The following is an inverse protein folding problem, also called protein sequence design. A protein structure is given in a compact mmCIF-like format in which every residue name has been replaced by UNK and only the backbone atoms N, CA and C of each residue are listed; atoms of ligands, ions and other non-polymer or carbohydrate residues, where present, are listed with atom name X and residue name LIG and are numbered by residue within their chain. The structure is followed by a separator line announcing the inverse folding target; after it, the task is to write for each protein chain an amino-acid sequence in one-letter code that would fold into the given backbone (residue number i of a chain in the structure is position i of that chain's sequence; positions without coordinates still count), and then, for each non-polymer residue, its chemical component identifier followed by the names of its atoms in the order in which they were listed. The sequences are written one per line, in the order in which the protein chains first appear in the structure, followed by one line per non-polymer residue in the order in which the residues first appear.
data_IF_357551718582
#
_entry.id   IF_357551718582
#
_cell.length_a   1.000
_cell.length_b   1.000
_cell.length_c   1.000
_cell.angle_alpha   90.00
_cell.angle_beta   90.00
_cell.angle_gamma   90.00
#
_symmetry.space_group_name_H-M   'P 1'
#
loop_
_entity.id
_entity.type
_entity.pdbx_description
1 polymer ?
#
# COMPACT_ATOMS: atom_id res chain seq x y z
N UNK A 1 14.45 31.01 -22.07
CA UNK A 1 13.49 30.12 -23.03
C UNK A 1 13.15 28.76 -22.20
N UNK A 2 12.04 28.77 -22.38
CA UNK A 2 10.77 27.76 -21.36
C UNK A 2 11.12 26.66 -21.88
N UNK A 3 11.76 25.49 -21.31
CA UNK A 3 11.98 24.20 -21.66
C UNK A 3 10.61 23.34 -21.10
N UNK A 4 9.74 24.12 -21.27
CA UNK A 4 8.08 23.08 -21.28
C UNK A 4 7.45 22.73 -22.60
N UNK A 5 8.19 22.46 -23.44
CA UNK A 5 7.33 22.46 -25.09
C UNK A 5 7.78 21.36 -25.94
N UNK A 6 7.70 20.17 -25.24
CA UNK A 6 8.02 18.99 -26.15
C UNK A 6 7.85 17.61 -25.41
N UNK A 7 6.51 16.99 -25.04
CA UNK A 7 6.25 15.30 -25.60
C UNK A 7 6.98 14.73 -24.25
N UNK A 8 7.31 14.85 -22.98
CA UNK A 8 8.35 13.93 -22.52
C UNK A 8 6.97 13.61 -20.87
N UNK A 9 5.86 13.96 -20.90
CA UNK A 9 4.80 13.24 -20.00
C UNK A 9 4.14 11.84 -20.37
N UNK A 10 4.87 11.36 -21.09
CA UNK A 10 4.20 10.00 -21.37
C UNK A 10 4.04 9.08 -20.05
N UNK A 11 3.88 9.20 -19.01
CA UNK A 11 3.90 8.36 -17.61
C UNK A 11 2.57 7.85 -17.95
N UNK A 12 2.44 6.61 -18.12
CA UNK A 12 1.47 5.79 -17.90
C UNK A 12 0.08 5.94 -17.30
N UNK A 13 -0.95 6.72 -17.66
CA UNK A 13 -1.59 7.19 -17.09
C UNK A 13 -2.14 6.56 -16.13
N UNK A 14 -2.02 4.93 -15.53
CA UNK A 14 -2.01 4.08 -14.51
C UNK A 14 -0.99 4.75 -13.76
N UNK A 15 -0.08 4.90 -14.11
CA UNK A 15 1.63 5.25 -13.34
C UNK A 15 1.07 6.52 -12.36
N UNK A 16 0.99 7.05 -13.45
CA UNK A 16 0.07 8.65 -12.74
C UNK A 16 -0.80 8.72 -11.65
N UNK A 17 -1.48 7.66 -11.88
CA UNK A 17 -2.58 7.44 -10.90
C UNK A 17 -1.88 6.83 -9.65
N UNK A 18 -1.37 5.93 -9.46
CA UNK A 18 -0.59 5.23 -8.47
C UNK A 18 -0.13 5.83 -7.87
N UNK A 19 0.79 6.89 -8.98
CA UNK A 19 1.93 8.22 -7.91
C UNK A 19 0.99 9.12 -7.15
N UNK A 20 -0.33 9.50 -7.51
CA UNK A 20 -1.20 10.53 -6.77
C UNK A 20 -1.87 9.85 -5.66
N UNK A 21 -1.88 8.43 -6.17
CA UNK A 21 -2.73 8.33 -4.29
C UNK A 21 -1.54 7.98 -3.63
N UNK A 22 -0.35 7.43 -4.02
CA UNK A 22 0.64 7.41 -2.97
C UNK A 22 1.43 8.62 -2.04
N UNK A 23 0.72 9.90 -3.29
CA UNK A 23 1.21 11.65 -2.33
C UNK A 23 0.20 11.69 -1.76
N UNK A 24 -1.20 11.42 -2.19
CA UNK A 24 -2.05 11.50 -0.89
C UNK A 24 -2.22 10.83 0.16
N UNK A 25 -2.02 9.77 0.05
CA UNK A 25 -2.15 8.66 1.28
C UNK A 25 -0.91 9.46 2.02
N UNK A 26 0.28 9.69 1.36
CA UNK A 26 1.34 10.45 2.22
C UNK A 26 1.12 11.25 3.05
N UNK A 27 0.18 12.82 1.85
CA UNK A 27 -0.17 13.50 2.94
C UNK A 27 -1.57 13.52 3.53
N UNK A 28 -2.56 12.44 3.53
CA UNK A 28 -3.48 11.99 4.62
C UNK A 28 -2.52 11.70 6.04
N UNK A 29 -1.56 11.15 5.78
CA UNK A 29 -0.16 10.10 7.09
C UNK A 29 -0.06 11.77 7.90
N UNK A 30 0.37 12.83 7.11
CA UNK A 30 1.21 13.58 7.63
C UNK A 30 0.37 15.14 7.96
N UNK A 31 -0.89 14.79 7.81
CA UNK A 31 -2.04 15.93 8.25
C UNK A 31 -2.84 15.08 9.21
N UNK A 32 -2.57 14.13 9.71
CA UNK A 32 -3.30 13.26 10.92
C UNK A 32 -4.56 13.39 10.11
N UNK A 33 -5.28 12.85 9.36
CA UNK A 33 -6.28 12.62 8.67
C UNK A 33 -6.59 11.24 8.50
N UNK A 34 -6.51 10.44 10.33
CA UNK A 34 -6.84 9.19 9.24
C UNK A 34 -8.23 8.20 8.95
N UNK A 35 -9.09 8.78 8.94
CA UNK A 35 -10.38 9.05 8.09
C UNK A 35 -10.18 8.93 6.78
N UNK A 36 -9.48 9.87 6.37
CA UNK A 36 -9.01 10.00 4.67
C UNK A 36 -8.17 8.84 4.14
N UNK A 37 -6.92 8.86 4.99
CA UNK A 37 -5.96 7.77 4.81
C UNK A 37 -6.71 6.09 4.73
N UNK A 38 -7.79 5.64 5.81
CA UNK A 38 -8.40 4.81 5.14
C UNK A 38 -9.00 4.42 4.14
N UNK A 39 -10.02 5.96 3.47
CA UNK A 39 -10.98 5.57 2.48
C UNK A 39 -9.56 5.51 1.04
N UNK A 40 -9.28 6.04 0.77
CA UNK A 40 -7.80 5.83 -0.15
C UNK A 40 -7.47 4.50 0.03
N UNK A 41 -6.79 4.79 0.93
CA UNK A 41 -6.56 2.39 1.08
C UNK A 41 -7.46 1.78 0.46
N UNK A 42 -8.55 1.72 0.46
CA UNK A 42 -9.42 1.17 -0.11
C UNK A 42 -9.37 1.16 -1.45
N UNK A 43 -9.20 2.24 -2.24
CA UNK A 43 -9.23 2.12 -3.67
C UNK A 43 -7.82 1.88 -4.19
N UNK A 44 -6.46 1.17 -3.39
CA UNK A 44 -5.44 0.87 -3.80
C UNK A 44 -5.28 -0.19 -4.29
N UNK A 45 -4.47 -0.51 -5.69
CA UNK A 45 -4.49 -2.00 -6.12
C UNK A 45 -3.76 -2.63 -5.12
N UNK A 46 -2.82 -2.31 -4.16
CA UNK A 46 -2.03 -3.45 -3.27
C UNK A 46 -2.09 -2.80 -1.89
N UNK A 47 -3.07 -2.98 -0.97
CA UNK A 47 -3.44 -2.46 -0.17
C UNK A 47 -2.75 -2.96 1.24
N UNK A 48 -1.85 -4.37 1.28
CA UNK A 48 -1.12 -4.58 2.20
C UNK A 48 0.37 -4.21 2.31
N UNK A 49 0.75 -3.31 0.76
CA UNK A 49 1.68 -2.95 1.08
C UNK A 49 1.58 -1.17 1.61
N UNK A 50 0.75 -0.88 1.20
CA UNK A 50 0.72 0.78 1.47
C UNK A 50 0.20 0.43 3.10
N UNK A 51 -0.40 0.06 3.49
CA UNK A 51 -0.67 -0.25 4.85
C UNK A 51 0.66 -0.27 6.12
N UNK A 52 1.14 -1.16 5.06
CA UNK A 52 2.51 -1.37 5.83
C UNK A 52 3.58 -0.06 5.95
N UNK A 53 3.43 0.23 5.09
CA UNK A 53 4.76 1.78 4.68
C UNK A 53 4.02 2.64 5.24
N UNK A 54 2.81 2.74 5.34
CA UNK A 54 1.97 3.47 6.06
C UNK A 54 2.17 3.80 7.95
N UNK A 55 1.95 2.29 8.59
CA UNK A 55 2.18 2.02 9.88
C UNK A 55 4.22 2.61 10.11
N UNK A 56 5.11 2.28 9.12
CA UNK A 56 6.28 2.44 9.20
C UNK A 56 6.56 3.91 9.62
N UNK A 57 6.11 4.49 8.77
CA UNK A 57 5.73 5.96 8.78
C UNK A 57 5.52 6.90 10.27
N UNK A 58 4.33 6.33 10.76
CA UNK A 58 4.00 6.38 11.91
C UNK A 58 5.29 6.32 13.22
N UNK A 59 5.69 5.33 12.92
CA UNK A 59 6.72 4.24 13.70
C UNK A 59 7.79 5.25 13.82
N UNK A 60 8.18 6.09 12.64
CA UNK A 60 9.42 6.97 12.74
C UNK A 60 8.92 8.37 13.04
N UNK A 61 7.94 8.74 12.99
CA UNK A 61 7.27 10.04 13.15
C UNK A 61 7.09 10.01 14.50
N UNK A 62 6.74 9.41 15.27
CA UNK A 62 6.94 9.69 16.78
C UNK A 62 8.28 9.54 17.68
N UNK A 63 9.06 8.96 16.61
CA UNK A 63 10.65 9.55 16.82
C UNK A 63 10.80 10.81 17.10
N UNK A 64 10.56 11.65 16.51
CA UNK A 64 10.14 13.23 15.90
C UNK A 64 9.53 13.96 16.87
N UNK A 65 8.77 13.17 17.31
CA UNK A 65 7.63 14.17 18.22
C UNK A 65 7.89 14.44 19.78
N UNK A 66 7.92 15.26 20.00
CA UNK A 66 8.17 15.53 21.81
C UNK A 66 7.51 15.18 22.63
N UNK A 67 5.96 15.82 22.08
CA UNK A 67 4.15 15.52 22.89
C UNK A 67 4.05 14.02 22.96
N UNK A 68 4.13 13.30 24.18
CA UNK A 68 3.60 12.52 24.44
C UNK A 68 2.10 12.33 24.01
N UNK A 69 1.02 13.17 23.91
CA UNK A 69 0.06 13.13 23.85
C UNK A 69 0.02 12.73 21.97
N UNK A 70 0.83 13.39 20.89
CA UNK A 70 0.54 13.01 19.55
C UNK A 70 1.27 12.11 19.57
N UNK A 71 2.23 11.26 20.04
CA UNK A 71 3.27 10.07 20.33
C UNK A 71 2.09 9.09 21.01
N UNK A 72 1.39 9.09 21.22
CA UNK A 72 0.51 8.00 21.92
C UNK A 72 -0.78 7.78 20.77
N UNK A 73 -1.31 9.19 20.30
CA UNK A 73 -2.00 9.40 18.85
C UNK A 73 -1.38 8.60 17.75
N UNK A 74 -0.28 8.94 17.68
CA UNK A 74 0.47 8.30 16.06
C UNK A 74 1.29 6.82 16.46
N UNK A 75 1.30 6.30 17.68
CA UNK A 75 1.35 4.73 18.07
C UNK A 75 0.23 4.00 17.61
N UNK A 76 -1.03 4.46 18.41
CA UNK A 76 -2.21 3.94 18.13
C UNK A 76 -2.95 3.78 17.15
N UNK A 77 -3.07 4.59 15.79
CA UNK A 77 -3.03 4.70 14.75
C UNK A 77 -1.75 3.95 13.63
N UNK A 78 -0.20 3.60 14.22
CA UNK A 78 0.36 3.12 13.56
C UNK A 78 -0.23 1.58 13.77
N UNK A 79 -0.88 0.95 14.54
CA UNK A 79 -0.79 -0.27 15.42
C UNK A 79 -2.06 -0.73 15.11
N UNK A 80 -3.55 0.27 14.37
CA UNK A 80 -4.68 0.29 13.65
C UNK A 80 -4.38 -0.24 11.91
N UNK A 81 -3.09 0.42 11.46
CA UNK A 81 -3.03 0.40 10.09
C UNK A 81 -2.45 -1.07 10.30
N UNK A 82 -1.63 -1.52 10.84
CA UNK A 82 -1.25 -2.80 10.99
C UNK A 82 -1.88 -3.64 11.25
N UNK A 83 -3.00 -3.63 12.24
CA UNK A 83 -3.85 -4.72 12.16
C UNK A 83 -4.91 -5.00 11.37
N UNK A 84 -5.27 -3.41 10.40
CA UNK A 84 -6.23 -3.67 9.04
C UNK A 84 -4.92 -4.42 8.18
N UNK A 85 -3.52 -4.55 7.74
CA UNK A 85 -2.86 -4.88 6.99
C UNK A 85 -2.78 -6.48 7.20
N UNK A 86 -2.61 -6.70 8.55
CA UNK A 86 -2.89 -8.07 9.03
C UNK A 86 -3.97 -8.58 8.84
N UNK A 87 -5.50 -7.99 9.02
CA UNK A 87 -6.73 -8.51 8.54
C UNK A 87 -6.99 -8.87 7.31
N UNK A 88 -6.39 -8.18 6.33
CA UNK A 88 -6.21 -8.04 4.75
C UNK A 88 -5.15 -9.79 4.48
N UNK A 89 -3.95 -9.81 5.25
CA UNK A 89 -3.05 -10.26 4.78
C UNK A 89 -4.10 -12.49 4.80
N UNK A 90 -4.53 -11.79 6.40
CA UNK A 90 -5.43 -13.15 6.88
C UNK A 90 -6.05 -13.74 6.24
N UNK A 91 -7.29 -12.14 5.38
CA UNK A 91 -8.02 -12.64 4.74
C UNK A 91 -7.65 -13.26 3.27
N UNK A 92 -6.21 -12.47 2.69
CA UNK A 92 -5.70 -13.15 1.71
C UNK A 92 -5.40 -14.69 1.70
N UNK A 93 -5.02 -14.81 3.35
CA UNK A 93 -4.66 -16.60 3.38
C UNK A 93 -5.37 -17.41 3.27
N UNK A 94 -6.95 -17.05 3.73
CA UNK A 94 -8.11 -18.00 3.78
C UNK A 94 -8.51 -18.25 2.74
N UNK A 95 -8.38 -17.01 1.77
CA UNK A 95 -8.80 -17.61 0.42
C UNK A 95 -7.55 -18.04 -0.53
N UNK A 96 -6.39 -18.55 0.20
CA UNK A 96 -4.96 -19.23 -0.62
C UNK A 96 -5.33 -20.19 -0.61
N UNK A 97 -6.30 -20.72 0.14
CA UNK A 97 -6.91 -22.24 -0.17
C UNK A 97 -7.66 -22.50 -1.40
N UNK A 98 -7.98 -21.34 -2.55
CA UNK A 98 -8.28 -20.96 -3.62
C UNK A 98 -6.94 -21.07 -4.11
N UNK A 99 -5.96 -20.24 -4.20
CA UNK A 99 -4.49 -19.80 -4.63
C UNK A 99 -3.59 -21.19 -4.61
N UNK A 100 -3.88 -22.68 -4.02
CA UNK A 100 -2.90 -23.60 -3.82
C UNK A 100 -4.12 -23.84 -5.88
N UNK A 101 -5.15 -23.97 -6.01
CA UNK A 101 -5.53 -24.22 -7.65
C UNK A 101 -4.46 -23.48 -8.67
N UNK A 102 -4.41 -21.55 -8.24
CA UNK A 102 -3.23 -21.04 -9.38
C UNK A 102 -1.72 -21.18 -9.51
N UNK A 103 -1.59 -21.67 -7.85
CA UNK A 103 -0.12 -22.31 -7.95
C UNK A 103 -0.11 -23.56 -8.98
N UNK A 104 -0.78 -24.30 -8.75
CA UNK A 104 -1.37 -25.65 -9.34
C UNK A 104 -1.27 -25.58 -10.82
N UNK A 105 -1.81 -24.74 -11.54
CA UNK A 105 -2.13 -24.61 -12.28
C UNK A 105 -0.95 -23.94 -13.75
N UNK A 106 0.03 -23.05 -12.62
CA UNK A 106 1.16 -22.51 -12.97
C UNK A 106 1.94 -23.69 -12.45
N UNK A 107 2.50 -24.77 -12.07
CA UNK A 107 2.81 -25.74 -12.26
C UNK A 107 3.11 -26.72 -13.00
N UNK A 108 1.39 -26.74 -13.44
CA UNK A 108 1.17 -27.68 -14.88
C UNK A 108 1.24 -27.20 -15.92
N UNK A 109 1.78 -26.18 -16.18
CA UNK A 109 1.97 -25.48 -17.94
C UNK A 109 3.90 -25.44 -17.69
N UNK A 110 4.36 -25.29 -16.91
CA UNK A 110 5.81 -25.49 -16.69
C UNK A 110 6.16 -27.29 -17.09
N UNK A 111 5.19 -27.95 -16.39
CA UNK A 111 5.11 -29.39 -17.17
C UNK A 111 5.01 -29.83 -18.55
N UNK A 112 4.29 -29.18 -18.96
CA UNK A 112 4.14 -29.58 -20.18
C UNK A 112 4.83 -28.98 -21.29
N UNK A 113 6.18 -28.41 -21.24
CA UNK A 113 6.97 -27.19 -22.11
C UNK A 113 8.26 -28.04 -21.94
N UNK A 114 8.34 -29.06 -21.67
CA UNK A 114 9.31 -29.80 -20.47
C UNK A 114 9.16 -31.63 -20.80
N UNK A 115 7.97 -31.66 -22.01
CA UNK A 115 7.58 -33.45 -22.31
C UNK A 115 7.46 -33.24 -24.08
N UNK A 116 7.49 -32.16 -24.40
CA UNK A 116 7.80 -31.87 -26.23
C UNK A 116 8.76 -30.93 -26.50
#
# INVERSE_FOLDING_TARGET
MSVNAMGMYTVDPSAAERKSLCILILWAVFTNKPKLAKLLWQHSEQPIHVALIVSMIYEKLQDYVNDTNVKQELHNLSREFSEMATGVLDASYRDSSFNEAYDMAKKLRIGLQNSC
#
